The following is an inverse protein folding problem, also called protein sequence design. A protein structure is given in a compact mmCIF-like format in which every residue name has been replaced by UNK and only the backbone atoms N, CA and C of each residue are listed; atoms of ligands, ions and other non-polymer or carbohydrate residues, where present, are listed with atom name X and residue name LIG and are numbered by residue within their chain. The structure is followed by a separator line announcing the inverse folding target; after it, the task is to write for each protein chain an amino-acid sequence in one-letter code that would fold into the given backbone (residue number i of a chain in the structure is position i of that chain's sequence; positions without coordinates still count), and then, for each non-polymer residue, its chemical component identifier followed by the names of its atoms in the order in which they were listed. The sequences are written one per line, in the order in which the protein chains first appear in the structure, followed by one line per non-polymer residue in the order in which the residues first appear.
data_IF_822111865751
#
_entry.id   IF_822111865751
#
_cell.length_a   1.000
_cell.length_b   1.000
_cell.length_c   1.000
_cell.angle_alpha   90.00
_cell.angle_beta   90.00
_cell.angle_gamma   90.00
#
_symmetry.space_group_name_H-M   'P 1'
#
loop_
_entity.id
_entity.type
_entity.pdbx_description
1 polymer ?
#
# COMPACT_ATOMS: atom_id res chain seq x y z
N UNK A 1 -8.28 -15.10 -4.94
CA UNK A 1 -9.32 -14.38 -5.58
C UNK A 1 -10.50 -13.89 -5.70
N UNK A 2 -11.30 -14.92 -5.08
CA UNK A 2 -12.53 -14.60 -3.96
C UNK A 2 -12.13 -13.58 -2.95
N UNK A 3 -11.40 -14.15 -2.14
CA UNK A 3 -10.61 -13.65 -0.66
C UNK A 3 -10.64 -11.95 -1.06
N UNK A 4 -9.84 -11.80 -1.91
CA UNK A 4 -9.30 -10.84 -2.21
C UNK A 4 -10.11 -9.58 -2.80
N UNK A 5 -11.46 -10.42 -2.93
CA UNK A 5 -12.14 -9.07 -3.55
C UNK A 5 -12.84 -8.97 -2.89
N UNK A 6 -13.29 -10.02 -2.01
CA UNK A 6 -14.38 -9.66 -0.58
C UNK A 6 -13.90 -8.67 0.34
N UNK A 7 -12.73 -8.92 0.66
CA UNK A 7 -11.84 -7.92 1.52
C UNK A 7 -12.05 -6.28 0.64
N UNK A 8 -11.47 -6.44 -0.22
CA UNK A 8 -11.53 -5.18 -1.19
C UNK A 8 -13.16 -4.44 -1.44
N UNK A 9 -13.90 -5.60 -0.98
CA UNK A 9 -15.30 -4.61 -0.89
C UNK A 9 -15.35 -4.35 0.53
N UNK A 10 -15.16 -5.49 1.28
CA UNK A 10 -15.52 -4.46 2.70
C UNK A 10 -14.69 -3.77 3.23
N UNK A 11 -13.43 -3.09 2.49
CA UNK A 11 -12.49 -2.03 2.73
C UNK A 11 -13.31 -0.44 1.87
N UNK A 12 -13.97 -0.53 0.70
CA UNK A 12 -14.31 0.34 0.16
C UNK A 12 -15.16 1.52 1.02
N UNK A 13 -15.97 1.25 2.28
CA UNK A 13 -16.75 2.02 2.85
C UNK A 13 -14.94 2.81 3.68
N UNK A 14 -14.92 2.28 4.33
CA UNK A 14 -13.68 2.67 4.67
C UNK A 14 -12.16 3.65 3.74
N UNK A 15 -12.49 3.15 2.69
CA UNK A 15 -11.71 4.03 1.60
C UNK A 15 -12.83 5.24 1.22
N UNK A 16 -13.80 5.49 1.29
CA UNK A 16 -15.06 5.99 0.63
C UNK A 16 -14.90 7.78 1.58
N UNK A 17 -14.94 7.27 3.01
CA UNK A 17 -15.01 7.54 4.19
C UNK A 17 -13.54 8.12 4.80
N UNK A 18 -12.03 8.09 4.13
CA UNK A 18 -11.14 8.39 3.92
C UNK A 18 -10.46 7.95 5.17
N UNK A 19 -10.77 6.72 5.62
CA UNK A 19 -10.42 5.79 7.05
C UNK A 19 -9.47 4.69 7.04
N UNK A 20 -8.95 4.23 5.48
CA UNK A 20 -7.98 2.92 5.29
C UNK A 20 -6.82 3.82 5.47
N UNK A 21 -6.24 3.73 6.75
CA UNK A 21 -4.93 4.48 6.99
C UNK A 21 -4.07 3.44 6.68
N UNK A 22 -2.86 3.65 6.10
CA UNK A 22 -1.26 2.52 6.72
C UNK A 22 -0.77 3.49 7.42
N UNK A 23 0.45 2.80 8.43
CA UNK A 23 1.59 2.71 8.79
C UNK A 23 2.69 2.85 7.85
N UNK A 24 4.09 3.63 9.06
CA UNK A 24 5.28 3.81 8.61
C UNK A 24 5.94 2.32 9.23
N UNK A 25 6.48 1.29 8.47
CA UNK A 25 6.89 0.05 8.88
C UNK A 25 5.95 -1.00 9.36
N UNK A 26 6.12 -2.20 9.89
CA UNK A 26 4.90 -3.26 9.85
C UNK A 26 5.32 -3.66 10.93
N UNK A 27 4.09 -3.02 12.05
CA UNK A 27 3.62 -3.68 13.15
C UNK A 27 3.37 -4.70 13.38
N UNK A 28 3.46 -4.80 14.95
CA UNK A 28 3.48 -6.96 15.29
C UNK A 28 2.28 -6.72 15.49
N UNK A 29 1.14 -5.70 15.79
CA UNK A 29 -0.26 -5.49 16.10
C UNK A 29 -1.00 -5.15 14.57
N UNK A 30 -2.38 -5.57 14.94
CA UNK A 30 -3.20 -5.80 14.19
C UNK A 30 -3.86 -4.46 14.03
N UNK A 31 -4.25 -3.29 15.54
CA UNK A 31 -5.19 -2.62 14.84
C UNK A 31 -4.03 -1.33 14.75
N UNK A 32 -4.30 -0.39 14.16
CA UNK A 32 -4.07 1.29 13.37
C UNK A 32 -3.47 1.61 14.54
N UNK A 33 -2.22 2.10 15.16
CA UNK A 33 -1.92 3.49 15.70
C UNK A 33 -1.56 4.50 15.29
N UNK A 34 -2.55 5.34 15.76
CA UNK A 34 -2.69 6.45 14.61
C UNK A 34 -0.76 7.62 14.53
N UNK A 35 -0.40 7.11 15.58
CA UNK A 35 1.08 7.99 15.96
C UNK A 35 1.85 7.62 14.93
N UNK A 36 1.55 6.45 14.12
CA UNK A 36 2.56 5.89 13.55
C UNK A 36 1.97 5.85 11.76
N UNK A 37 0.63 6.60 11.40
CA UNK A 37 0.33 6.83 10.13
C UNK A 37 1.48 7.73 9.36
N UNK A 38 0.99 7.18 8.39
CA UNK A 38 1.70 7.87 7.13
C UNK A 38 1.49 7.92 6.23
N UNK A 39 0.38 7.14 5.86
CA UNK A 39 -0.21 7.45 4.82
C UNK A 39 -1.80 7.10 4.68
N UNK A 40 -2.31 7.22 3.17
CA UNK A 40 -4.04 7.07 3.11
C UNK A 40 -3.90 6.01 2.17
N UNK A 41 -4.77 5.35 2.06
CA UNK A 41 -5.32 4.35 0.95
C UNK A 41 -6.41 4.70 0.43
N UNK A 42 -6.25 5.79 -0.88
CA UNK A 42 -7.47 6.49 -1.41
C UNK A 42 -8.23 5.39 -2.05
N UNK A 43 -7.40 4.07 -3.33
CA UNK A 43 -8.36 3.24 -4.16
C UNK A 43 -7.85 2.42 -3.58
N UNK A 44 -8.81 1.33 -4.44
CA UNK A 44 -8.39 -0.23 -4.34
C UNK A 44 -8.82 -0.86 -5.76
N UNK A 45 -8.60 -1.63 -6.64
CA UNK A 45 -8.73 -2.37 -7.46
C UNK A 45 -8.47 -3.65 -7.68
N UNK A 46 -8.46 -4.74 -8.70
CA UNK A 46 -8.24 -5.74 -9.05
C UNK A 46 -7.88 -5.76 -11.01
N UNK A 47 -6.62 -5.88 -11.23
CA UNK A 47 -6.26 -5.90 -12.28
C UNK A 47 -6.01 -7.24 -12.90
N UNK A 48 -6.81 -8.59 -12.98
CA UNK A 48 -5.87 -9.58 -13.43
C UNK A 48 -6.33 -10.09 -11.71
N UNK A 49 -4.90 -10.39 -11.58
CA UNK A 49 -4.48 -11.54 -10.46
C UNK A 49 -4.28 -10.20 -9.35
N UNK A 50 -3.80 -9.24 -9.92
CA UNK A 50 -2.93 -8.22 -8.91
C UNK A 50 -4.12 -7.20 -8.65
N UNK A 51 -4.27 -6.94 -7.23
CA UNK A 51 -4.19 -5.94 -6.57
C UNK A 51 -3.87 -4.44 -6.76
N UNK A 52 -4.39 -3.36 -7.45
CA UNK A 52 -3.54 -2.24 -7.66
C UNK A 52 -4.63 -1.09 -6.49
N UNK A 53 -3.47 -0.47 -5.89
CA UNK A 53 -4.22 0.78 -5.41
C UNK A 53 -3.42 2.41 -5.48
N UNK A 54 -4.26 3.32 -5.07
CA UNK A 54 -3.82 4.72 -4.57
C UNK A 54 -3.48 5.16 -3.53
N UNK A 55 -2.47 5.39 -3.24
CA UNK A 55 -2.57 5.96 -1.35
C UNK A 55 -1.93 7.85 -1.32
N UNK A 56 -1.88 8.27 -0.63
CA UNK A 56 -1.98 9.40 -0.25
C UNK A 56 -0.78 9.80 0.64
N UNK A 57 0.29 10.23 0.76
CA UNK A 57 1.00 10.30 1.68
C UNK A 57 0.84 11.65 3.11
N UNK A 58 0.33 11.16 4.00
CA UNK A 58 -0.35 12.34 4.69
C UNK A 58 1.00 13.09 5.32
N UNK A 59 0.83 14.36 5.87
CA UNK A 59 1.67 15.37 6.67
C UNK A 59 1.32 14.62 8.23
N UNK A 60 1.83 13.80 8.38
CA UNK A 60 2.49 13.32 9.67
C UNK A 60 3.59 12.76 9.83
N UNK A 61 3.97 12.81 11.48
CA UNK A 61 5.50 12.84 11.26
C UNK A 61 5.98 11.37 10.33
N UNK A 62 5.37 10.27 10.94
CA UNK A 62 5.57 9.30 9.95
C UNK A 62 5.33 9.51 8.55
N UNK A 63 4.36 9.87 8.09
CA UNK A 63 4.38 10.35 6.57
C UNK A 63 5.24 11.60 5.95
N UNK A 64 5.85 12.31 7.15
CA UNK A 64 6.92 13.23 6.46
C UNK A 64 8.71 12.60 6.68
N UNK A 65 8.39 11.34 7.02
CA UNK A 65 9.91 10.36 6.88
C UNK A 65 9.75 9.80 5.83
N UNK A 66 8.30 9.06 5.51
CA UNK A 66 8.51 8.91 3.89
C UNK A 66 8.41 9.53 3.00
N UNK A 67 8.01 10.83 2.91
CA UNK A 67 8.23 11.63 2.29
C UNK A 67 9.88 12.32 1.69
N UNK A 68 10.45 12.52 2.76
CA UNK A 68 11.78 12.62 3.30
C UNK A 68 13.02 11.20 2.46
N UNK A 69 12.46 9.79 2.51
CA UNK A 69 13.00 9.10 2.00
C UNK A 69 12.67 8.63 0.45
N UNK A 70 11.20 9.13 0.19
CA UNK A 70 11.13 8.76 -1.71
C UNK A 70 11.60 9.67 -2.19
N UNK A 71 12.17 10.96 -1.74
CA UNK A 71 12.80 12.42 -2.43
C UNK A 71 13.89 11.86 -1.90
N UNK A 72 14.72 10.83 -1.09
CA UNK A 72 15.83 11.20 -0.99
C UNK A 72 16.39 9.70 -2.28
N UNK A 73 15.20 9.47 -3.17
CA UNK A 73 15.43 8.05 -3.95
C UNK A 73 15.15 6.68 -2.90
N UNK A 74 15.19 6.41 -2.21
CA UNK A 74 15.04 5.16 -1.90
C UNK A 74 13.28 4.64 -2.08
N UNK A 75 13.63 3.36 -2.68
CA UNK A 75 12.29 2.85 -2.83
C UNK A 75 11.98 1.93 -1.72
N UNK A 76 10.73 2.93 -1.26
CA UNK A 76 9.91 2.14 -0.13
C UNK A 76 8.81 1.11 -0.76
N UNK A 77 8.35 -0.21 -0.51
CA UNK A 77 7.71 -1.18 -0.60
C UNK A 77 6.30 -1.09 0.34
N UNK A 78 5.49 -1.72 -0.50
CA UNK A 78 4.04 -1.81 0.22
C UNK A 78 3.75 -3.09 0.66
N UNK A 79 3.22 -3.48 1.91
CA UNK A 79 2.96 -4.80 2.20
C UNK A 79 1.52 -4.63 2.95
N UNK A 80 0.73 -6.02 2.72
CA UNK A 80 -0.67 -6.20 3.06
C UNK A 80 -0.47 -6.50 4.52
N UNK A 81 -1.22 -6.22 5.51
CA UNK A 81 -1.39 -6.35 6.50
C UNK A 81 -2.82 -6.82 6.66
N UNK A 82 -2.57 -8.49 7.41
CA UNK A 82 -4.34 -8.53 7.58
C UNK A 82 -3.94 -10.17 8.56
N UNK A 83 -5.02 -10.27 9.49
CA UNK A 83 -4.95 -11.55 10.20
C UNK A 83 -5.94 -12.57 9.39
N UNK A 84 -5.65 -13.64 10.16
CA UNK A 84 -6.50 -15.21 9.48
C UNK A 84 -5.54 -16.38 10.00
N UNK A 85 -6.33 -17.30 9.80
CA UNK A 85 -5.54 -18.99 10.00
C UNK A 85 -4.58 -19.09 8.51
N UNK A 86 -4.10 -19.93 8.96
CA UNK A 86 -3.17 -20.76 7.55
C UNK A 86 -3.20 -22.44 7.92
N UNK A 87 -3.34 -22.62 6.90
CA UNK A 87 -3.36 -23.83 6.10
C UNK A 87 -2.62 -24.65 5.78
N UNK A 88 -1.73 -25.59 6.03
CA UNK A 88 -0.54 -26.45 5.14
C UNK A 88 -0.97 -27.15 4.35
N UNK A 89 -0.67 -27.04 2.79
CA UNK A 89 -0.79 -27.90 2.17
C UNK A 89 -0.03 -28.96 1.83
N UNK A 90 0.09 -30.14 1.23
CA UNK A 90 1.19 -31.43 1.07
C UNK A 90 2.21 -30.85 0.43
N UNK A 91 2.34 -29.72 -0.24
CA UNK A 91 3.60 -29.64 -0.76
C UNK A 91 4.62 -28.09 -0.20
N UNK A 92 3.90 -27.82 1.20
CA UNK A 92 4.87 -27.24 1.89
C UNK A 92 4.05 -25.80 1.62
N UNK A 93 3.02 -25.37 1.27
CA UNK A 93 2.70 -24.33 1.23
C UNK A 93 1.80 -23.63 1.80
N UNK A 94 1.84 -22.37 2.49
CA UNK A 94 0.87 -22.25 3.19
C UNK A 94 -0.21 -21.72 2.44
N UNK A 95 -1.53 -21.91 2.64
CA UNK A 95 -3.06 -21.18 2.48
C UNK A 95 -3.25 -20.35 3.37
N UNK A 96 -3.71 -19.18 2.95
CA UNK A 96 -4.86 -18.36 3.77
C UNK A 96 -6.19 -18.67 3.70
N UNK A 97 -6.78 -19.07 4.79
CA UNK A 97 -7.94 -19.22 5.13
C UNK A 97 -8.98 -18.37 5.00
N UNK A 98 -10.56 -19.02 4.99
CA UNK A 98 -11.38 -17.52 4.60
C UNK A 98 -11.82 -16.89 6.01
N UNK A 99 -10.99 -17.38 6.69
CA UNK A 99 -11.42 -16.36 8.00
C UNK A 99 -10.37 -15.09 7.67
N UNK A 100 -9.29 -14.61 6.86
CA UNK A 100 -8.42 -13.41 6.88
C UNK A 100 -9.45 -12.49 6.63
N UNK A 101 -8.92 -11.58 6.79
CA UNK A 101 -8.93 -10.46 7.19
C UNK A 101 -7.99 -8.89 7.17
N UNK A 102 -8.51 -8.43 5.82
CA UNK A 102 -7.18 -7.42 5.22
C UNK A 102 -7.60 -6.23 6.16
N UNK A 103 -6.32 -6.26 6.80
CA UNK A 103 -6.45 -4.77 7.40
C UNK A 103 -6.26 -3.39 7.38
N UNK A 104 -4.91 -3.43 6.51
CA UNK A 104 -4.25 -2.20 5.45
C UNK A 104 -3.54 -2.71 4.78
N UNK A 105 -2.70 -1.41 4.30
CA UNK A 105 -1.26 -1.59 3.83
C UNK A 105 -0.73 -0.31 4.48
N UNK A 106 0.85 -1.23 4.69
CA UNK A 106 2.20 -0.18 5.31
C UNK A 106 3.24 0.01 4.58
N UNK A 107 3.58 1.07 4.53
CA UNK A 107 5.14 1.43 3.67
C UNK A 107 6.31 0.51 4.96
N UNK A 108 6.96 -0.16 3.79
CA UNK A 108 8.28 -1.11 4.17
C UNK A 108 9.40 -1.07 3.84
N UNK A 109 10.44 -1.33 4.16
CA UNK A 109 11.93 -1.30 3.71
C UNK A 109 12.12 -2.30 2.57
N UNK A 110 11.47 -3.78 3.02
CA UNK A 110 11.26 -5.19 2.98
C UNK A 110 10.35 -5.49 2.43
N UNK A 111 9.42 -5.52 1.02
CA UNK A 111 7.91 -5.82 0.74
C UNK A 111 7.83 -7.04 0.97
N UNK A 112 7.16 -7.71 1.54
CA UNK A 112 6.88 -10.00 1.38
C UNK A 112 6.50 -9.98 0.08
N UNK A 113 5.79 -9.03 -0.88
CA UNK A 113 5.27 -9.62 -2.31
C UNK A 113 6.73 -8.84 -3.06
N UNK A 114 7.01 -9.84 -3.66
CA UNK A 114 8.24 -9.71 -5.00
C UNK A 114 7.85 -8.43 -6.03
N UNK A 115 8.41 -7.21 -6.28
CA UNK A 115 8.04 -6.02 -6.40
C UNK A 115 6.88 -5.45 -6.34
N UNK A 116 6.15 -5.30 -5.12
CA UNK A 116 5.44 -4.42 -4.08
C UNK A 116 6.57 -3.16 -4.16
N UNK A 117 6.66 -2.69 -5.41
CA UNK A 117 7.37 -1.21 -5.08
C UNK A 117 6.40 -0.06 -5.98
N UNK A 118 5.63 1.04 -5.05
CA UNK A 118 5.32 2.03 -5.67
C UNK A 118 5.57 2.99 -6.13
N UNK A 119 5.38 3.54 -7.66
CA UNK A 119 5.81 4.37 -8.17
C UNK A 119 4.89 5.76 -8.01
N UNK A 120 5.79 6.97 -7.96
CA UNK A 120 4.61 8.24 -8.03
C UNK A 120 3.60 8.27 -9.22
N UNK A 121 2.50 8.61 -8.68
CA UNK A 121 1.75 9.04 -9.80
C UNK A 121 1.69 10.83 -9.67
N UNK A 122 1.93 11.27 -10.38
CA UNK A 122 1.67 12.73 -10.96
C UNK A 122 0.12 12.48 -11.85
N UNK A 123 -0.58 13.68 -11.83
CA UNK A 123 -1.87 14.07 -12.59
C UNK A 123 -1.57 14.31 -13.85
N UNK A 124 -0.69 14.44 -14.32
CA UNK A 124 -0.40 14.94 -15.31
C UNK A 124 0.55 14.06 -16.43
N UNK A 125 0.00 13.68 -17.53
CA UNK A 125 1.29 12.89 -18.18
C UNK A 125 1.99 13.55 -19.05
N UNK A 126 2.36 14.57 -18.56
CA UNK A 126 3.43 15.54 -19.59
C UNK A 126 4.87 15.56 -18.91
N UNK A 127 5.80 15.01 -19.45
CA UNK A 127 7.09 15.01 -18.85
C UNK A 127 8.04 16.06 -18.75
N UNK A 128 7.47 17.51 -19.68
CA UNK A 128 7.97 18.74 -19.14
C UNK A 128 7.29 19.53 -18.26
N UNK A 129 6.40 18.97 -18.02
CA UNK A 129 5.40 19.77 -16.80
C UNK A 129 6.35 19.17 -15.18
N UNK A 130 6.76 18.02 -15.52
CA UNK A 130 7.31 17.25 -13.98
C UNK A 130 8.74 18.39 -13.78
N UNK A 131 9.35 18.44 -14.70
CA UNK A 131 10.50 19.30 -13.97
C UNK A 131 10.33 20.61 -14.02
N UNK A 132 9.24 21.42 -14.64
CA UNK A 132 8.98 22.64 -13.83
C UNK A 132 8.14 22.51 -11.96
N UNK A 133 7.19 21.71 -12.36
CA UNK A 133 6.53 21.42 -10.98
C UNK A 133 7.45 21.22 -9.83
N UNK A 134 8.35 20.39 -9.72
CA UNK A 134 9.25 19.51 -8.88
C UNK A 134 10.24 20.58 -8.01
N UNK A 135 10.24 21.93 -9.55
CA UNK A 135 10.71 23.35 -8.90
C UNK A 135 9.72 24.01 -8.17
N UNK A 136 8.58 24.19 -8.41
CA UNK A 136 7.55 25.03 -7.93
C UNK A 136 6.88 24.63 -6.48
N UNK A 137 7.23 23.30 -6.24
CA UNK A 137 6.48 22.20 -5.09
C UNK A 137 6.68 22.38 -3.71
N UNK A 138 8.37 22.72 -3.87
CA UNK A 138 9.28 22.81 -2.89
C UNK A 138 8.73 23.93 -1.50
N UNK A 139 7.40 24.56 -2.18
CA UNK A 139 6.39 25.35 -1.28
C UNK A 139 5.42 25.20 -0.63
N UNK A 140 4.53 24.11 -0.97
CA UNK A 140 3.55 23.98 -0.96
C UNK A 140 3.09 22.36 -0.30
N UNK A 141 2.50 21.89 0.82
CA UNK A 141 2.33 21.09 1.40
C UNK A 141 1.54 19.91 0.26
N UNK A 142 2.40 19.61 -0.35
CA UNK A 142 2.01 18.11 -1.39
C UNK A 142 1.43 16.71 -0.95
N UNK A 143 0.20 16.89 -0.65
CA UNK A 143 -0.10 15.01 -0.46
C UNK A 143 0.37 14.20 -1.66
N UNK A 144 1.31 13.53 -1.26
CA UNK A 144 2.19 12.54 -2.79
C UNK A 144 1.15 11.33 -2.93
N UNK A 145 0.97 11.05 -3.70
CA UNK A 145 -0.27 9.98 -4.16
C UNK A 145 1.25 9.20 -4.59
N UNK A 146 0.93 7.97 -4.29
CA UNK A 146 1.78 6.66 -4.43
C UNK A 146 0.84 5.37 -5.12
N UNK A 147 1.72 4.81 -6.09
CA UNK A 147 0.17 3.62 -6.38
C UNK A 147 0.98 2.58 -5.98
N UNK A 148 0.20 1.95 -5.48
CA UNK A 148 0.06 0.46 -4.75
C UNK A 148 -0.18 -0.41 -5.75
N UNK A 149 1.44 -1.23 -6.03
CA UNK A 149 1.23 -2.19 -6.91
C UNK A 149 1.21 -3.59 -5.60
N UNK A 150 0.31 -4.49 -5.48
CA UNK A 150 0.13 -5.79 -5.12
C UNK A 150 0.11 -6.91 -5.97
N UNK A 151 0.87 -7.78 -5.73
CA UNK A 151 1.08 -8.75 -6.76
C UNK A 151 0.31 -10.06 -5.80
N UNK A 152 -0.50 -11.11 -6.68
CA UNK A 152 -1.17 -12.21 -5.66
C UNK A 152 0.09 -12.82 -5.87
N UNK A 153 0.82 -13.37 -4.93
CA UNK A 153 1.93 -14.51 -4.98
C UNK A 153 0.57 -15.60 -5.60
N UNK A 154 1.46 -15.85 -6.75
CA UNK A 154 1.30 -17.47 -7.10
C UNK A 154 1.55 -18.56 -6.17
N UNK A 155 0.81 -18.88 -5.12
CA UNK A 155 1.22 -20.18 -4.19
C UNK A 155 0.95 -21.01 -5.41
N UNK A 156 1.61 -21.33 -6.56
CA UNK A 156 1.55 -22.39 -7.35
C UNK A 156 2.91 -22.40 -7.66
N UNK A 157 3.92 -22.63 -7.16
CA UNK A 157 5.23 -22.76 -7.75
C UNK A 157 5.21 -24.18 -8.14
N UNK A 158 5.37 -24.44 -9.89
CA UNK A 158 5.50 -26.23 -9.73
C UNK A 158 6.97 -26.10 -9.50
#
# INVERSE_FOLDING_TARGET
KKLLLREMNRLDEAIAERRLMGELDHPTHDAIKLGNVSHLVTKLKMRGNEMIGEAEILNTPCGQVAQALIRGGVKLGISSRGMGSLSEKNDGTALVNDDYKLVTFDLVADPSTKGAFPGLVNESNNSAFIQETIKKTYDKALSEKIFIRMLENKLNKK
#
